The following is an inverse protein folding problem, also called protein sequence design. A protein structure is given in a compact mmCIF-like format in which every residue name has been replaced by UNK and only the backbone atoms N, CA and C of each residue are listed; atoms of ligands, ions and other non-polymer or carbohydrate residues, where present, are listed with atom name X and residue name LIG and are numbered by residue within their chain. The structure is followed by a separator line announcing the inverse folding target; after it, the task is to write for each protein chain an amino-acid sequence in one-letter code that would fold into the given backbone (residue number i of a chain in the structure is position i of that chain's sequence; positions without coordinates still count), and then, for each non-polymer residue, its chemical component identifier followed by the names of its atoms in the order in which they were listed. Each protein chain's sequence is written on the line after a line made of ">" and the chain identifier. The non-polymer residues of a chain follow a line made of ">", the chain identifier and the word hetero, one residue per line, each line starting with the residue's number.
data_IF_404914491996
#
_entry.id   IF_404914491996
#
_cell.length_a   1.000
_cell.length_b   1.000
_cell.length_c   1.000
_cell.angle_alpha   90.00
_cell.angle_beta   90.00
_cell.angle_gamma   90.00
#
_symmetry.space_group_name_H-M   'P 1'
#
loop_
_entity.id
_entity.type
_entity.pdbx_description
1 polymer ?
#
# COMPACT_ATOMS: atom_id res chain seq x y z
N UNK A 1 -3.80 -18.44 -32.80
CA UNK A 1 -5.03 -18.57 -31.81
C UNK A 1 -5.13 -17.43 -31.04
N UNK A 2 -5.65 -15.92 -31.12
CA UNK A 2 -5.80 -14.90 -30.08
C UNK A 2 -7.26 -15.22 -29.56
N UNK A 3 -6.39 -15.56 -27.65
CA UNK A 3 -7.53 -16.13 -27.18
C UNK A 3 -7.98 -14.45 -26.01
N UNK A 4 -8.90 -14.22 -25.89
CA UNK A 4 -9.31 -12.90 -25.37
C UNK A 4 -9.67 -12.83 -24.04
N UNK A 5 -9.41 -13.07 -22.62
CA UNK A 5 -9.78 -14.17 -21.39
C UNK A 5 -10.37 -12.51 -20.75
N UNK A 6 -11.87 -12.92 -20.84
CA UNK A 6 -12.32 -11.46 -20.06
C UNK A 6 -12.39 -11.86 -18.52
N UNK A 7 -12.81 -10.57 -18.37
CA UNK A 7 -12.86 -10.55 -15.93
C UNK A 7 -13.80 -11.86 -15.76
N UNK A 8 -13.84 -12.84 -14.73
CA UNK A 8 -14.57 -13.53 -14.22
C UNK A 8 -15.88 -13.35 -13.99
N UNK A 9 -16.87 -13.16 -14.15
CA UNK A 9 -18.06 -13.01 -13.79
C UNK A 9 -19.01 -13.58 -12.93
N UNK A 10 -19.38 -12.63 -11.86
CA UNK A 10 -20.07 -12.92 -9.96
C UNK A 10 -19.93 -14.34 -9.70
N UNK A 11 -20.18 -15.36 -10.04
CA UNK A 11 -20.55 -16.66 -9.75
C UNK A 11 -18.75 -17.13 -10.07
N UNK A 12 -18.09 -17.29 -10.65
CA UNK A 12 -17.00 -17.52 -11.24
C UNK A 12 -16.46 -16.74 -9.69
N UNK A 13 -16.46 -15.52 -9.56
CA UNK A 13 -15.44 -14.79 -8.49
C UNK A 13 -15.97 -15.56 -6.65
N UNK A 14 -17.26 -15.85 -6.64
CA UNK A 14 -17.11 -16.75 -5.70
C UNK A 14 -16.78 -17.76 -5.68
N UNK A 15 -17.08 -18.49 -6.55
CA UNK A 15 -16.20 -20.01 -6.99
C UNK A 15 -14.58 -20.26 -6.57
N UNK A 16 -13.97 -19.12 -7.32
CA UNK A 16 -12.72 -18.58 -7.07
C UNK A 16 -12.33 -18.58 -5.12
N UNK A 17 -13.00 -17.48 -4.66
CA UNK A 17 -13.12 -17.28 -3.19
C UNK A 17 -13.18 -18.89 -2.30
N UNK A 18 -13.93 -19.07 -2.81
CA UNK A 18 -14.62 -20.66 -2.26
C UNK A 18 -13.42 -21.41 -2.38
N UNK A 19 -13.21 -21.50 -3.78
CA UNK A 19 -12.12 -22.71 -4.06
C UNK A 19 -10.50 -22.25 -3.04
N UNK A 20 -10.04 -21.20 -2.78
CA UNK A 20 -8.81 -20.47 -2.12
C UNK A 20 -9.23 -20.98 -0.61
N UNK A 21 -10.61 -19.97 -0.33
CA UNK A 21 -10.38 -21.17 1.15
C UNK A 21 -10.32 -22.32 1.84
N UNK A 22 -10.99 -23.07 0.63
CA UNK A 22 -10.39 -24.51 1.06
C UNK A 22 -9.13 -24.90 0.79
N UNK A 23 -8.21 -24.77 -0.70
CA UNK A 23 -6.93 -24.39 -0.29
C UNK A 23 -5.94 -24.12 1.12
N UNK A 24 -6.39 -22.90 1.25
CA UNK A 24 -6.34 -22.75 2.76
C UNK A 24 -6.69 -23.28 3.84
N UNK A 25 -7.71 -24.06 4.11
CA UNK A 25 -8.08 -24.96 5.01
C UNK A 25 -9.04 -23.85 5.97
N UNK A 26 -9.63 -22.84 5.16
CA UNK A 26 -10.16 -21.98 5.82
C UNK A 26 -11.80 -22.17 5.98
N UNK A 27 -12.99 -22.16 6.52
CA UNK A 27 -14.12 -22.67 6.85
C UNK A 27 -14.78 -21.19 5.93
N UNK A 28 -15.54 -20.92 4.77
CA UNK A 28 -16.34 -20.38 4.57
C UNK A 28 -17.99 -21.01 3.82
N UNK A 29 -18.46 -22.08 4.66
CA UNK A 29 -19.39 -23.04 4.54
C UNK A 29 -20.75 -21.87 4.94
N UNK A 30 -20.62 -21.32 6.15
CA UNK A 30 -21.53 -20.41 6.47
C UNK A 30 -21.48 -19.28 6.45
N UNK A 31 -20.85 -18.87 5.38
CA UNK A 31 -20.41 -17.70 5.10
C UNK A 31 -20.43 -17.00 3.69
N UNK A 32 -21.60 -17.34 3.22
CA UNK A 32 -21.92 -17.02 1.70
C UNK A 32 -22.07 -15.63 1.67
N UNK A 33 -22.47 -15.10 2.94
CA UNK A 33 -22.87 -13.15 2.66
C UNK A 33 -21.36 -12.55 2.16
N UNK A 34 -20.42 -13.34 3.07
CA UNK A 34 -18.65 -12.85 3.16
C UNK A 34 -18.65 -13.01 2.27
N UNK A 35 -18.23 -13.98 1.34
CA UNK A 35 -18.35 -14.39 -0.24
C UNK A 35 -18.32 -13.89 -1.42
N UNK A 36 -19.59 -13.15 -0.84
CA UNK A 36 -21.00 -12.58 -2.23
C UNK A 36 -20.43 -11.08 -1.93
N UNK A 37 -19.82 -10.24 -0.46
CA UNK A 37 -19.57 -9.71 -0.26
C UNK A 37 -18.12 -8.91 -1.21
N UNK A 38 -17.34 -10.03 -0.91
CA UNK A 38 -16.11 -9.76 -1.42
C UNK A 38 -15.99 -10.20 -3.23
N UNK A 39 -16.70 -10.47 -3.60
CA UNK A 39 -17.18 -11.02 -5.02
C UNK A 39 -17.71 -10.02 -5.97
N UNK A 40 -18.52 -9.32 -4.99
CA UNK A 40 -19.14 -7.71 -5.45
C UNK A 40 -18.60 -6.43 -5.63
N UNK A 41 -17.22 -6.40 -4.56
CA UNK A 41 -16.81 -5.43 -4.46
C UNK A 41 -15.10 -5.54 -5.45
N UNK A 42 -14.62 -6.81 -5.52
CA UNK A 42 -13.82 -6.80 -6.49
C UNK A 42 -13.92 -7.65 -8.36
N UNK A 43 -14.00 -7.09 -8.96
CA UNK A 43 -14.53 -7.41 -10.17
C UNK A 43 -13.41 -8.05 -10.94
N UNK A 44 -12.29 -7.30 -11.24
CA UNK A 44 -11.28 -7.84 -12.77
C UNK A 44 -10.29 -8.19 -12.18
N UNK A 45 -9.85 -8.53 -10.71
CA UNK A 45 -8.29 -8.88 -10.38
C UNK A 45 -8.17 -10.15 -9.81
N UNK A 46 -8.29 -11.43 -10.10
CA UNK A 46 -8.27 -12.73 -9.85
C UNK A 46 -7.30 -12.58 -8.64
N UNK A 47 -5.95 -12.28 -8.66
CA UNK A 47 -4.65 -12.36 -7.37
C UNK A 47 -5.25 -11.47 -6.34
N UNK A 48 -6.33 -10.51 -6.52
CA UNK A 48 -6.79 -9.68 -5.60
C UNK A 48 -7.69 -10.34 -4.73
N UNK A 49 -8.76 -10.88 -4.83
CA UNK A 49 -9.82 -11.85 -4.96
C UNK A 49 -8.82 -13.39 -3.74
N UNK A 50 -7.77 -13.57 -4.52
CA UNK A 50 -6.88 -14.78 -3.34
C UNK A 50 -6.36 -14.08 -2.54
N UNK A 51 -6.39 -12.68 -2.82
CA UNK A 51 -5.05 -11.97 -1.39
C UNK A 51 -5.56 -11.62 -0.49
N UNK A 52 -7.11 -11.51 -0.60
CA UNK A 52 -8.23 -11.04 0.16
C UNK A 52 -8.54 -11.82 1.34
N UNK A 53 -8.61 -13.01 0.41
CA UNK A 53 -9.34 -14.42 0.89
C UNK A 53 -8.00 -14.84 2.50
N UNK A 54 -7.13 -15.39 2.02
CA UNK A 54 -5.74 -15.29 2.52
C UNK A 54 -5.64 -14.43 3.75
N UNK A 55 -5.99 -12.70 3.75
CA UNK A 55 -6.01 -11.69 4.29
C UNK A 55 -6.86 -11.88 5.38
N UNK A 56 -8.32 -12.49 4.85
CA UNK A 56 -9.36 -12.43 5.60
C UNK A 56 -9.10 -13.89 6.68
N UNK A 57 -8.62 -14.92 6.21
CA UNK A 57 -8.03 -15.97 6.81
C UNK A 57 -7.52 -15.77 8.15
N UNK A 58 -6.46 -14.44 7.85
CA UNK A 58 -5.27 -14.08 8.62
C UNK A 58 -6.02 -13.90 10.27
N UNK A 59 -7.28 -12.45 9.88
CA UNK A 59 -7.41 -11.67 10.18
C UNK A 59 -8.33 -12.77 11.74
N UNK A 60 -9.14 -13.50 10.96
CA UNK A 60 -10.25 -14.96 11.60
C UNK A 60 -9.45 -15.70 12.30
N UNK A 61 -7.80 -15.70 12.09
CA UNK A 61 -7.21 -16.55 13.04
C UNK A 61 -6.96 -15.68 14.44
N UNK A 62 -6.36 -14.89 13.92
CA UNK A 62 -5.94 -13.32 14.61
C UNK A 62 -6.52 -13.32 16.35
N UNK A 63 -8.04 -13.17 15.57
CA UNK A 63 -9.13 -12.53 16.72
C UNK A 63 -10.04 -13.85 17.37
N UNK A 64 -9.61 -15.24 16.85
CA UNK A 64 -9.96 -16.19 16.92
C UNK A 64 -11.61 -16.18 16.75
N UNK A 65 -12.40 -15.45 15.54
CA UNK A 65 -13.19 -14.67 14.74
C UNK A 65 -13.72 -15.86 14.17
N UNK A 66 -14.90 -16.17 13.56
CA UNK A 66 -15.48 -16.41 12.30
C UNK A 66 -15.77 -15.09 10.76
N UNK A 67 -15.76 -15.40 10.41
CA UNK A 67 -16.12 -14.70 8.85
C UNK A 67 -17.25 -13.47 9.15
N UNK A 68 -16.48 -12.46 9.27
CA UNK A 68 -17.75 -11.71 8.83
C UNK A 68 -17.38 -10.26 7.72
N UNK A 69 -18.39 -9.63 7.77
CA UNK A 69 -18.32 -8.44 6.68
C UNK A 69 -17.70 -7.37 6.46
N UNK A 70 -17.51 -7.49 8.53
CA UNK A 70 -16.56 -6.29 8.80
C UNK A 70 -15.21 -6.48 8.78
N UNK A 71 -14.50 -8.17 8.79
CA UNK A 71 -13.62 -8.42 8.54
C UNK A 71 -13.36 -8.61 7.12
N UNK A 72 -14.23 -8.39 6.28
CA UNK A 72 -14.04 -8.45 4.90
C UNK A 72 -13.95 -7.32 4.20
N UNK A 73 -14.30 -6.18 4.91
CA UNK A 73 -14.57 -4.73 4.70
C UNK A 73 -12.68 -4.82 4.74
N UNK A 74 -11.93 -4.74 6.10
CA UNK A 74 -10.96 -4.04 6.64
C UNK A 74 -10.08 -5.01 5.38
N UNK A 75 -10.11 -6.50 5.31
CA UNK A 75 -9.01 -7.54 3.98
C UNK A 75 -9.29 -6.81 2.95
N UNK A 76 -10.36 -6.18 2.29
CA UNK A 76 -10.27 -5.25 1.04
C UNK A 76 -9.96 -4.13 1.17
N UNK A 77 -9.84 -3.20 1.94
CA UNK A 77 -9.24 -2.24 2.37
C UNK A 77 -7.77 -2.08 2.23
N UNK A 78 -7.09 -2.98 3.20
CA UNK A 78 -5.80 -4.06 2.93
C UNK A 78 -5.24 -3.90 1.84
N UNK A 79 -5.97 -4.61 1.25
CA UNK A 79 -5.60 -5.47 -0.27
C UNK A 79 -5.80 -4.17 -1.42
N UNK A 80 -6.69 -3.50 -0.96
CA UNK A 80 -6.63 -2.13 -2.47
C UNK A 80 -5.83 -1.20 -1.93
N UNK A 81 -5.31 -0.80 -1.05
CA UNK A 81 -4.44 -0.51 -0.45
C UNK A 81 -2.83 -0.46 -1.65
N UNK A 82 -2.90 -1.55 -1.05
CA UNK A 82 -1.51 -1.89 -2.05
C UNK A 82 -1.61 -1.90 -3.54
N UNK A 83 -2.88 -1.76 -3.93
CA UNK A 83 -3.06 -1.67 -5.39
C UNK A 83 -3.58 -0.63 -6.49
N UNK A 84 -3.34 0.75 -5.03
CA UNK A 84 -2.88 1.58 -6.12
C UNK A 84 -2.32 1.76 -7.21
N UNK A 85 -2.18 2.18 -8.12
CA UNK A 85 -0.86 2.66 -9.29
C UNK A 85 -0.12 3.40 -8.15
N UNK A 86 1.35 2.60 -8.21
CA UNK A 86 2.62 3.14 -7.68
C UNK A 86 2.48 4.74 -7.90
N UNK A 87 2.16 5.29 -8.96
CA UNK A 87 2.52 6.57 -9.63
C UNK A 87 1.46 7.75 -8.38
N UNK A 88 0.45 6.91 -8.06
CA UNK A 88 -0.97 7.50 -7.19
C UNK A 88 -0.19 7.88 -5.67
N UNK A 89 0.22 6.11 -5.22
CA UNK A 89 0.80 6.46 -3.91
C UNK A 89 1.65 7.39 -3.85
N UNK A 90 3.12 7.93 -5.01
CA UNK A 90 4.04 8.27 -4.58
C UNK A 90 3.10 9.83 -4.73
N UNK A 91 2.62 10.18 -5.72
CA UNK A 91 2.21 11.45 -5.61
C UNK A 91 1.06 12.13 -3.97
N UNK A 92 0.46 10.95 -3.46
CA UNK A 92 -0.11 11.44 -2.22
C UNK A 92 1.09 11.53 -1.32
N UNK A 93 2.06 10.84 -1.14
CA UNK A 93 3.05 10.49 0.00
C UNK A 93 3.93 12.56 -0.53
N UNK A 94 4.48 12.66 -1.57
CA UNK A 94 5.03 13.85 -2.05
C UNK A 94 3.29 14.99 -0.94
N UNK A 95 2.66 15.11 -1.62
CA UNK A 95 1.35 15.62 -1.20
C UNK A 95 1.79 15.54 0.11
N UNK A 96 1.60 15.16 0.93
CA UNK A 96 1.39 14.85 2.33
C UNK A 96 2.73 15.64 2.93
N UNK A 97 3.76 14.82 2.64
CA UNK A 97 5.10 15.72 3.18
C UNK A 97 5.76 17.45 2.03
N UNK A 98 5.07 17.26 1.17
CA UNK A 98 4.54 19.09 0.99
C UNK A 98 3.63 19.83 1.72
N UNK A 99 2.64 19.44 2.44
CA UNK A 99 1.78 20.25 3.29
C UNK A 99 2.69 19.85 4.43
N UNK A 100 3.20 18.94 4.98
CA UNK A 100 3.71 18.96 6.51
C UNK A 100 4.72 19.64 6.55
N UNK A 101 5.69 20.09 5.36
CA UNK A 101 6.80 20.88 5.36
C UNK A 101 6.74 22.02 4.82
N UNK A 102 5.77 22.53 4.16
CA UNK A 102 5.92 23.69 3.59
C UNK A 102 6.35 23.99 2.17
N UNK A 103 6.99 22.92 2.04
CA UNK A 103 8.05 22.73 0.49
C UNK A 103 7.02 22.40 -0.68
N UNK A 104 6.93 23.09 -1.55
CA UNK A 104 6.61 22.65 -2.73
C UNK A 104 6.19 21.77 -3.60
N UNK A 105 5.53 21.05 -3.91
CA UNK A 105 5.52 19.47 -4.51
C UNK A 105 6.84 19.68 -5.62
N UNK A 106 6.69 20.59 -6.52
CA UNK A 106 7.70 20.94 -7.67
C UNK A 106 9.21 20.94 -6.79
N UNK A 107 9.32 21.84 -5.73
CA UNK A 107 10.92 21.95 -5.35
C UNK A 107 11.33 20.98 -4.40
N UNK A 108 9.88 19.62 -4.60
CA UNK A 108 10.71 18.09 -3.78
C UNK A 108 11.01 17.57 -5.30
N UNK A 109 10.58 17.63 -6.24
CA UNK A 109 11.43 17.02 -7.39
C UNK A 109 12.53 17.08 -8.18
N UNK A 110 12.61 19.09 -7.70
CA UNK A 110 13.59 19.84 -8.29
C UNK A 110 15.55 19.34 -7.80
N UNK A 111 15.88 20.30 -8.64
CA UNK A 111 17.63 19.85 -8.22
C UNK A 111 17.86 21.01 -7.41
N UNK A 112 16.95 22.01 -6.50
CA UNK A 112 17.16 22.64 -5.64
C UNK A 112 18.00 21.96 -4.21
N UNK A 113 18.84 22.63 -3.44
CA UNK A 113 19.32 22.18 -2.73
C UNK A 113 19.28 22.85 -1.29
N UNK A 114 18.51 23.99 -1.04
CA UNK A 114 18.19 24.57 0.15
C UNK A 114 18.38 23.26 0.99
N UNK A 115 18.26 23.24 2.40
CA UNK A 115 18.17 23.12 4.05
C UNK A 115 16.84 22.35 3.59
N UNK A 116 15.63 23.59 3.73
CA UNK A 116 14.28 23.01 3.65
C UNK A 116 14.10 22.12 2.83
N UNK A 117 14.06 22.20 1.47
CA UNK A 117 14.13 21.19 0.33
C UNK A 117 14.81 19.88 0.58
N UNK A 118 16.03 19.55 0.79
CA UNK A 118 17.17 18.84 1.38
C UNK A 118 16.14 17.78 2.27
N UNK A 119 15.95 18.12 3.15
CA UNK A 119 15.13 17.73 4.26
C UNK A 119 13.89 17.25 3.59
N UNK A 120 12.69 17.67 3.12
CA UNK A 120 11.44 17.32 2.63
C UNK A 120 11.66 16.23 1.52
N UNK A 121 12.83 16.06 0.61
CA UNK A 121 13.08 15.40 -0.25
C UNK A 121 13.63 13.95 0.39
N UNK A 122 14.45 14.17 1.70
CA UNK A 122 14.57 13.10 2.02
C UNK A 122 13.63 12.17 2.88
N UNK A 123 13.03 12.95 3.62
CA UNK A 123 11.56 12.55 4.27
C UNK A 123 10.94 11.86 3.13
N UNK A 124 10.52 12.21 1.85
CA UNK A 124 10.39 11.55 0.50
C UNK A 124 10.36 10.48 0.35
N UNK A 125 11.60 10.13 0.56
CA UNK A 125 12.81 8.96 0.42
C UNK A 125 12.41 8.01 0.96
N UNK A 126 12.52 8.46 1.94
CA UNK A 126 11.92 7.72 3.51
C UNK A 126 10.91 7.00 3.72
N UNK A 127 9.79 7.60 3.09
CA UNK A 127 8.28 7.10 3.60
C UNK A 127 8.02 6.63 2.46
N UNK A 128 8.79 6.33 0.88
CA UNK A 128 8.13 6.16 -0.37
C UNK A 128 8.80 4.35 -0.18
N UNK A 129 9.94 4.59 0.89
CA UNK A 129 10.53 3.19 0.92
C UNK A 129 9.90 2.24 2.12
N UNK A 130 9.58 3.01 3.35
CA UNK A 130 8.84 2.39 3.99
C UNK A 130 7.25 1.81 3.57
N UNK A 131 6.72 2.62 2.96
CA UNK A 131 4.99 1.96 2.57
C UNK A 131 4.97 1.63 1.21
N UNK A 132 6.33 1.22 0.39
CA UNK A 132 6.12 0.58 -1.21
C UNK A 132 7.17 -0.40 -1.26
N UNK A 133 7.28 -1.18 -1.50
CA UNK A 133 8.31 -2.16 -2.35
C UNK A 133 9.33 -1.80 -2.84
N UNK A 134 9.35 -0.41 -3.40
CA UNK A 134 9.99 0.23 -4.41
C UNK A 134 11.70 0.26 -4.55
N UNK A 135 12.24 -0.34 -5.09
CA UNK A 135 13.83 -0.18 -5.00
C UNK A 135 14.42 1.21 -5.25
N UNK A 136 15.60 1.49 -4.87
CA UNK A 136 16.61 2.82 -4.32
C UNK A 136 16.37 3.31 -6.05
N UNK A 137 16.88 1.68 -7.41
CA UNK A 137 16.81 3.15 -8.47
C UNK A 137 15.29 3.41 -8.68
N UNK A 138 14.32 2.61 -8.55
CA UNK A 138 13.12 3.15 -8.97
C UNK A 138 12.20 4.09 -8.33
N UNK A 139 13.00 4.14 -7.39
CA UNK A 139 12.73 5.61 -6.71
C UNK A 139 13.67 6.93 -7.40
N UNK A 140 14.76 6.39 -7.51
CA UNK A 140 15.93 7.13 -8.47
C UNK A 140 15.27 7.51 -9.58
N UNK A 141 14.61 6.38 -10.49
CA UNK A 141 14.53 7.22 -11.78
C UNK A 141 13.24 8.17 -11.22
N UNK A 142 12.07 8.15 -10.75
CA UNK A 142 10.67 8.87 -10.45
C UNK A 142 11.32 10.26 -10.42
N UNK A 143 12.51 10.50 -9.37
CA UNK A 143 13.01 11.60 -9.27
C UNK A 143 14.43 12.73 -9.97
N UNK A 144 14.70 11.56 -11.38
CA UNK A 144 16.08 12.14 -11.26
C UNK A 144 17.62 12.12 -10.57
N UNK A 145 17.12 11.03 -9.88
CA UNK A 145 18.52 10.66 -8.81
C UNK A 145 18.88 9.64 -9.41
N UNK A 146 20.46 9.47 -8.78
CA UNK A 146 21.02 7.95 -8.62
C UNK A 146 20.60 7.41 -7.56
N UNK A 147 20.61 6.09 -7.61
CA UNK A 147 20.19 4.86 -6.56
C UNK A 147 21.15 5.03 -5.26
N UNK A 148 22.23 5.10 -5.70
CA UNK A 148 23.06 5.68 -4.45
C UNK A 148 22.79 6.92 -3.91
N UNK A 149 22.50 7.97 -4.32
CA UNK A 149 22.06 8.73 -4.06
C UNK A 149 20.66 8.52 -2.82
N UNK A 150 19.83 8.33 -3.33
CA UNK A 150 18.53 7.64 -2.68
C UNK A 150 18.57 7.08 -1.83
N UNK A 151 19.33 5.91 -1.57
CA UNK A 151 20.12 5.30 -0.75
C UNK A 151 20.70 5.36 0.65
N UNK A 152 21.78 6.57 -0.23
CA UNK A 152 22.33 7.57 1.09
C UNK A 152 21.56 8.46 1.65
N UNK A 153 20.08 9.04 1.03
CA UNK A 153 19.56 9.96 2.06
C UNK A 153 18.88 9.56 2.55
N UNK A 154 18.18 7.85 2.12
CA UNK A 154 17.22 7.56 3.11
C UNK A 154 18.27 6.78 4.04
N UNK A 155 19.19 6.77 4.53
CA UNK A 155 20.02 5.91 5.16
C UNK A 155 19.96 7.22 6.71
N UNK A 156 20.86 8.17 6.15
CA UNK A 156 21.12 9.51 6.90
C UNK A 156 19.92 10.08 7.42
N UNK A 157 18.88 9.94 6.77
CA UNK A 157 17.30 10.19 7.54
C UNK A 157 16.50 9.50 8.42
N UNK A 158 17.14 8.33 8.24
CA UNK A 158 16.61 7.31 9.25
C UNK A 158 17.67 7.35 10.58
N UNK A 159 18.58 7.98 10.51
CA UNK A 159 19.85 8.17 11.37
C UNK A 159 19.35 9.67 12.35
N UNK A 160 19.02 9.84 11.64
CA UNK A 160 18.38 11.82 11.97
C UNK A 160 17.39 11.41 12.92
N UNK A 161 15.74 10.83 12.50
CA UNK A 161 14.80 10.07 13.08
C UNK A 161 15.17 9.39 14.21
N UNK A 162 16.49 8.58 14.58
CA UNK A 162 16.25 8.33 15.80
C UNK A 162 17.02 9.61 17.00
N UNK A 163 17.08 10.58 16.50
CA UNK A 163 18.15 11.83 16.76
C UNK A 163 17.13 12.71 17.53
N UNK A 164 15.81 12.58 16.89
CA UNK A 164 14.97 13.98 16.56
C UNK A 164 13.43 13.30 16.50
N UNK A 165 12.78 12.97 18.23
CA UNK A 165 11.53 12.96 18.36
C UNK A 165 10.47 13.09 17.51
N UNK A 166 10.71 14.87 17.10
CA UNK A 166 9.27 15.37 16.93
C UNK A 166 9.62 15.56 15.00
N UNK A 167 10.37 14.84 14.85
CA UNK A 167 10.61 14.73 13.44
C UNK A 167 10.00 12.89 12.90
N UNK A 168 10.48 12.25 13.81
CA UNK A 168 9.64 11.03 13.49
C UNK A 168 8.87 10.90 14.03
N UNK A 169 7.69 11.81 14.66
CA UNK A 169 6.63 11.57 15.24
C UNK A 169 5.78 12.10 13.68
N UNK A 170 6.26 13.12 13.09
CA UNK A 170 5.73 13.46 12.09
C UNK A 170 5.60 12.68 10.49
N UNK A 171 6.86 11.94 10.48
CA UNK A 171 6.70 10.98 9.69
C UNK A 171 5.92 10.02 9.87
N UNK A 172 5.74 9.35 11.52
CA UNK A 172 4.91 8.39 11.44
C UNK A 172 3.16 9.10 11.67
N UNK A 173 3.10 10.31 11.39
CA UNK A 173 1.95 10.51 10.97
C UNK A 173 1.40 10.27 9.50
N UNK A 174 2.53 11.15 8.74
CA UNK A 174 2.39 10.70 7.69
C UNK A 174 1.59 9.36 6.91
N UNK A 175 2.72 8.66 8.00
CA UNK A 175 2.13 7.20 6.83
C UNK A 175 1.45 6.41 7.70
N UNK A 176 0.81 7.01 9.11
CA UNK A 176 -0.28 6.52 9.77
C UNK A 176 -1.38 7.17 8.51
N UNK A 177 -1.45 8.73 8.19
CA UNK A 177 -2.87 9.04 7.61
C UNK A 177 -2.63 8.33 6.18
N UNK A 178 -1.02 8.06 5.21
CA UNK A 178 -1.70 7.10 3.92
C UNK A 178 -2.07 5.71 4.18
N UNK A 179 -2.15 5.42 5.22
CA UNK A 179 -2.50 3.69 5.50
C UNK A 179 -3.74 3.74 5.90
N UNK A 180 -4.73 5.18 6.65
CA UNK A 180 -5.85 5.12 6.64
C UNK A 180 -7.24 5.58 6.04
N UNK A 181 -5.89 6.54 4.72
CA UNK A 181 -6.89 6.68 3.21
C UNK A 181 -7.67 5.34 1.74
#
# INVERSE_FOLDING_TARGET
>A
LLADIQPPEFETRCAIIKRKAQLLNFDLSNSDNVVEYIAQNIKSNIRQLEGITKKLQALCRFSDAVPTIALAQAAIKDVQNYTKPIKDVIDEIVGEVSRTTGVSVDDIYSKKQTNTVSVARKMTFYIIREVTDLSYKSIGEKFGRDHSTVMYNIEKFGETLQKNSTLNNQVTDIINNLKND
#
